data_IF_744407161684
#
_entry.id   IF_744407161684
#
_cell.length_a   1.000
_cell.length_b   1.000
_cell.length_c   1.000
_cell.angle_alpha   90.00
_cell.angle_beta   90.00
_cell.angle_gamma   90.00
#
_symmetry.space_group_name_H-M   'P 1'
#
loop_
_entity.id
_entity.type
_entity.pdbx_description
1 polymer ?
#
# COMPACT_ATOMS: atom_id res chain seq x y z
N UNK A 1 -8.05 4.82 19.21
CA UNK A 1 -7.90 4.53 17.91
C UNK A 1 -8.49 4.43 16.78
N UNK A 2 -10.12 3.72 17.06
CA UNK A 2 -11.17 4.19 16.25
C UNK A 2 -11.79 5.25 15.96
N UNK A 3 -12.02 6.37 17.06
CA UNK A 3 -12.40 7.25 16.92
C UNK A 3 -12.14 8.25 16.10
N UNK A 4 -10.06 8.26 16.52
CA UNK A 4 -9.43 9.27 15.89
C UNK A 4 -9.31 8.58 14.28
N UNK A 5 -9.25 7.62 14.10
CA UNK A 5 -9.35 7.17 12.53
C UNK A 5 -10.87 7.53 12.09
N UNK A 6 -11.78 7.45 12.79
CA UNK A 6 -12.89 7.71 12.12
C UNK A 6 -13.72 9.10 11.71
N UNK A 7 -12.95 10.06 12.84
CA UNK A 7 -12.83 11.80 12.59
C UNK A 7 -12.12 11.94 11.32
N UNK A 8 -10.17 10.68 11.45
CA UNK A 8 -9.63 11.88 9.81
C UNK A 8 -10.37 11.22 8.64
N UNK A 9 -11.26 9.81 8.86
CA UNK A 9 -11.78 9.26 7.62
C UNK A 9 -13.07 10.36 7.05
N UNK A 10 -13.91 10.52 8.02
CA UNK A 10 -14.70 12.05 7.60
C UNK A 10 -14.12 13.14 7.39
N UNK A 11 -12.96 13.49 7.98
CA UNK A 11 -12.56 14.76 7.03
C UNK A 11 -11.72 14.85 5.78
N UNK A 12 -10.71 14.01 5.61
CA UNK A 12 -10.21 13.41 4.39
C UNK A 12 -10.68 12.49 3.69
N UNK A 13 -11.87 11.80 3.54
CA UNK A 13 -12.30 10.99 3.09
C UNK A 13 -13.87 11.16 2.63
N UNK A 14 -14.79 12.69 2.60
CA UNK A 14 -15.80 13.10 2.68
C UNK A 14 -16.94 12.54 2.01
N UNK A 15 -16.32 11.94 0.83
CA UNK A 15 -17.66 11.18 -0.21
C UNK A 15 -17.55 9.42 0.04
N UNK A 16 -16.96 9.10 1.41
CA UNK A 16 -17.07 7.61 1.52
C UNK A 16 -15.90 7.22 0.63
N UNK A 17 -15.10 7.59 -0.57
CA UNK A 17 -13.95 7.47 -1.32
C UNK A 17 -13.22 8.22 -2.38
N UNK A 18 -12.31 7.79 -2.18
CA UNK A 18 -11.43 8.72 -3.31
C UNK A 18 -11.58 8.40 -4.81
N UNK A 19 -11.72 9.14 -5.42
CA UNK A 19 -12.22 9.02 -7.20
C UNK A 19 -10.78 9.08 -7.33
N UNK A 20 -10.45 8.44 -8.83
CA UNK A 20 -9.46 8.72 -9.78
C UNK A 20 -9.09 10.16 -10.40
N UNK A 21 -10.34 10.82 -10.33
CA UNK A 21 -10.24 11.99 -10.69
C UNK A 21 -9.21 13.16 -10.13
N UNK A 22 -9.61 12.74 -8.39
CA UNK A 22 -9.13 13.15 -7.60
C UNK A 22 -7.30 13.22 -7.45
N UNK A 23 -7.16 12.10 -8.63
CA UNK A 23 -5.51 12.13 -8.16
C UNK A 23 -4.55 11.64 -9.81
N UNK A 24 -5.22 12.11 -10.47
CA UNK A 24 -5.11 12.06 -12.47
C UNK A 24 -3.35 11.78 -12.87
N UNK A 25 -3.11 12.33 -11.48
CA UNK A 25 -1.31 12.52 -12.12
C UNK A 25 -0.38 11.08 -11.40
N UNK A 26 -0.94 11.08 -10.52
CA UNK A 26 -0.44 9.44 -9.28
C UNK A 26 -1.05 8.27 -10.36
N UNK A 27 -2.37 8.03 -10.77
CA UNK A 27 -2.58 7.33 -11.24
C UNK A 27 -1.39 7.05 -12.52
N UNK A 28 -1.63 8.04 -13.83
CA UNK A 28 -1.19 8.44 -14.88
C UNK A 28 0.10 7.84 -14.57
N UNK A 29 1.15 7.72 -13.39
CA UNK A 29 2.66 7.17 -13.39
C UNK A 29 2.30 5.78 -13.53
N UNK A 30 1.26 4.86 -13.30
CA UNK A 30 1.33 3.47 -13.65
C UNK A 30 2.03 2.48 -12.49
N UNK A 31 1.97 2.90 -11.28
CA UNK A 31 3.25 2.70 -10.57
C UNK A 31 2.45 1.62 -9.30
N UNK A 32 1.40 1.35 -9.21
CA UNK A 32 0.64 0.49 -8.32
C UNK A 32 -0.12 -0.49 -9.40
N UNK A 33 -0.21 -1.59 -9.15
CA UNK A 33 -0.84 -2.72 -9.50
C UNK A 33 -1.38 -3.87 -8.38
N UNK A 34 -2.49 -4.51 -8.65
CA UNK A 34 -3.51 -5.35 -8.12
C UNK A 34 -2.95 -6.52 -9.02
N UNK A 35 -2.57 -7.54 -8.14
CA UNK A 35 -1.39 -8.54 -8.87
C UNK A 35 -2.30 -9.62 -8.57
N UNK A 36 -3.18 -10.30 -8.66
CA UNK A 36 -4.07 -11.21 -7.32
C UNK A 36 -3.77 -11.72 -6.11
N UNK A 37 -3.89 -12.84 -5.95
CA UNK A 37 -3.64 -13.44 -4.64
C UNK A 37 -2.50 -14.25 -4.17
N UNK A 38 -2.50 -14.11 -2.81
CA UNK A 38 -1.31 -15.26 -2.81
C UNK A 38 -1.69 -16.28 -2.34
N UNK A 39 -0.96 -17.82 -2.09
CA UNK A 39 -1.63 -19.11 -1.48
C UNK A 39 -2.24 -19.02 -0.22
N UNK A 40 -2.65 -17.97 0.46
CA UNK A 40 -3.85 -18.28 1.83
C UNK A 40 -4.67 -16.87 1.02
N UNK A 41 -5.28 -16.23 -0.28
CA UNK A 41 -6.21 -15.93 -0.74
C UNK A 41 -5.97 -14.41 -0.84
N UNK A 42 -4.44 -13.94 0.33
CA UNK A 42 -4.49 -12.39 0.33
C UNK A 42 -4.37 -11.55 -0.31
N UNK A 43 -5.01 -10.21 -1.13
CA UNK A 43 -4.04 -9.81 -2.13
C UNK A 43 -3.10 -9.46 -2.18
N UNK A 44 -2.11 -9.13 -3.63
CA UNK A 44 -1.00 -9.27 -3.61
C UNK A 44 -0.87 -7.55 -4.44
N UNK A 45 -0.45 -6.24 -3.87
CA UNK A 45 0.20 -5.52 -4.76
C UNK A 45 1.37 -5.16 -5.06
N UNK A 46 1.71 -4.88 -6.12
CA UNK A 46 2.84 -4.51 -6.97
C UNK A 46 3.28 -3.04 -6.73
N UNK A 47 3.94 -2.51 -6.09
CA UNK A 47 4.41 -1.50 -6.32
C UNK A 47 5.50 -0.63 -6.87
N UNK A 48 5.74 -0.47 -8.27
CA UNK A 48 7.01 -0.02 -9.43
C UNK A 48 7.29 1.35 -8.31
N UNK A 49 8.71 1.53 -7.92
CA UNK A 49 9.14 2.13 -7.69
C UNK A 49 10.32 3.33 -8.09
N UNK A 50 10.96 2.32 -9.57
CA UNK A 50 10.92 3.02 -10.87
C UNK A 50 10.33 4.23 -11.41
N UNK A 51 8.64 4.35 -11.19
CA UNK A 51 7.81 4.89 -12.17
C UNK A 51 7.39 5.82 -10.87
N UNK A 52 7.90 6.19 -9.30
CA UNK A 52 7.79 7.33 -8.29
C UNK A 52 8.36 8.50 -8.72
N UNK A 53 7.51 9.04 -9.48
CA UNK A 53 7.98 10.82 -9.64
C UNK A 53 7.24 11.55 -8.99
N UNK A 54 7.76 13.10 -8.34
CA UNK A 54 6.87 14.02 -7.64
C UNK A 54 5.88 14.40 -8.82
N UNK A 55 4.73 15.04 -8.26
CA UNK A 55 3.40 15.00 -9.39
C UNK A 55 3.05 16.28 -9.11
N UNK A 56 2.77 16.90 -10.14
CA UNK A 56 1.83 18.33 -9.89
C UNK A 56 0.80 18.45 -9.05
N UNK A 57 0.31 17.48 -8.75
CA UNK A 57 -0.48 17.80 -7.50
C UNK A 57 0.30 17.66 -5.91
N UNK A 58 1.07 17.38 -6.10
CA UNK A 58 2.07 17.53 -4.63
C UNK A 58 1.64 16.45 -3.58
N UNK A 59 1.43 16.88 -2.73
CA UNK A 59 1.45 15.83 -1.74
C UNK A 59 0.04 15.74 -1.44
N UNK A 60 -0.56 16.37 -1.16
CA UNK A 60 -2.42 15.97 -1.27
C UNK A 60 -3.06 15.07 -2.33
N UNK A 61 -2.40 15.05 -3.41
CA UNK A 61 -2.59 14.07 -4.57
C UNK A 61 -2.01 12.72 -3.77
N UNK A 62 -0.69 13.24 -3.59
CA UNK A 62 -0.11 12.09 -3.38
C UNK A 62 -0.59 10.78 -2.54
N UNK A 63 -0.97 11.73 -1.20
CA UNK A 63 -1.64 11.26 0.11
C UNK A 63 -3.04 10.52 -0.53
N UNK A 64 -3.70 11.32 -1.37
CA UNK A 64 -4.88 10.68 -1.97
C UNK A 64 -5.03 9.26 -2.65
N UNK A 65 -4.09 9.42 -4.03
CA UNK A 65 -3.64 8.11 -4.00
C UNK A 65 -3.17 7.03 -3.32
N UNK A 66 -2.06 6.94 -2.18
CA UNK A 66 -2.38 6.22 -1.06
C UNK A 66 -3.49 5.73 -0.73
N UNK A 67 -4.25 6.23 0.04
CA UNK A 67 -5.36 6.02 0.27
C UNK A 67 -5.94 5.30 -0.38
N UNK A 68 -6.40 5.64 -1.71
CA UNK A 68 -7.52 5.41 -2.50
C UNK A 68 -6.81 4.16 -3.01
N UNK A 69 -4.85 3.99 -3.27
CA UNK A 69 -4.43 2.49 -3.35
C UNK A 69 -4.97 1.35 -2.13
N UNK A 70 -4.67 1.82 -0.92
CA UNK A 70 -5.24 0.88 0.44
C UNK A 70 -6.63 0.72 0.27
N UNK A 71 -7.47 1.36 0.15
CA UNK A 71 -8.79 1.08 0.02
C UNK A 71 -9.17 0.19 -1.00
N UNK A 72 -8.89 0.13 -1.90
CA UNK A 72 -8.92 -1.19 -2.88
C UNK A 72 -8.59 -2.22 -2.11
N UNK A 73 -7.20 -2.08 -2.08
CA UNK A 73 -6.70 -3.48 -1.83
C UNK A 73 -7.52 -4.05 -0.55
N UNK A 74 -8.23 -3.20 0.33
CA UNK A 74 -8.81 -3.89 1.12
C UNK A 74 -9.95 -3.98 0.90
N UNK A 75 -10.74 -3.61 -0.28
CA UNK A 75 -11.87 -4.33 -0.81
C UNK A 75 -11.43 -4.95 -1.63
N UNK A 76 -10.51 -5.52 -2.25
CA UNK A 76 -9.99 -7.02 -3.22
C UNK A 76 -10.59 -8.02 -1.94
N UNK A 77 -10.22 -8.11 -1.08
CA UNK A 77 -9.84 -9.12 0.22
C UNK A 77 -11.44 -9.93 0.07
N UNK A 78 -11.83 -10.51 -0.43
CA UNK A 78 -12.80 -11.46 -0.63
C UNK A 78 -12.62 -12.12 1.14
N UNK A 79 -11.79 -12.16 1.77
CA UNK A 79 -12.35 -12.93 3.27
C UNK A 79 -12.08 -11.82 4.46
N UNK A 80 -11.73 -10.79 3.88
CA UNK A 80 -12.41 -9.33 4.83
C UNK A 80 -13.67 -8.95 4.31
N UNK A 81 -14.63 -9.36 3.31
CA UNK A 81 -16.15 -9.62 3.40
C UNK A 81 -16.93 -10.66 3.99
N UNK A 82 -16.34 -11.49 3.49
CA UNK A 82 -16.92 -12.36 4.78
C UNK A 82 -16.58 -12.45 6.23
N UNK A 83 -15.60 -11.94 6.69
CA UNK A 83 -15.22 -12.07 8.09
C UNK A 83 -15.76 -10.06 8.83
N UNK A 84 -16.04 -9.95 7.15
CA UNK A 84 -16.12 -8.01 7.68
C UNK A 84 -16.96 -7.37 8.66
N UNK A 85 -17.99 -8.51 9.55
CA UNK A 85 -19.10 -7.79 10.51
C UNK A 85 -18.24 -8.23 11.95
N UNK A 86 -17.32 -9.22 11.82
CA UNK A 86 -16.86 -9.49 13.49
C UNK A 86 -15.30 -8.73 13.41
N UNK A 87 -14.83 -8.81 12.12
CA UNK A 87 -13.53 -7.91 12.18
C UNK A 87 -13.50 -6.43 12.13
N UNK A 88 -14.58 -5.64 11.59
CA UNK A 88 -14.86 -4.42 12.01
C UNK A 88 -14.88 -3.45 13.49
N UNK A 89 -15.21 -4.92 14.00
CA UNK A 89 -15.89 -4.63 15.18
C UNK A 89 -14.45 -4.99 16.60
N UNK A 90 -13.90 -5.67 15.78
CA UNK A 90 -12.48 -5.85 17.11
C UNK A 90 -11.24 -5.21 16.47
N UNK A 91 -10.56 -5.36 15.34
CA UNK A 91 -9.73 -4.82 15.17
C UNK A 91 -8.65 -4.46 13.65
N UNK A 92 -8.03 -3.32 13.74
CA UNK A 92 -7.44 -2.74 12.72
C UNK A 92 -5.95 -1.53 12.81
N UNK A 93 -5.27 -2.81 13.12
CA UNK A 93 -4.02 -2.47 12.61
C UNK A 93 -3.03 -3.47 11.71
N UNK A 94 -3.29 -4.69 11.53
CA UNK A 94 -2.74 -5.71 10.56
C UNK A 94 -3.28 -6.31 9.40
N UNK A 95 -3.44 -5.44 8.61
CA UNK A 95 -4.17 -6.00 6.89
C UNK A 95 -2.96 -5.88 6.46
N UNK A 96 -1.57 -5.57 6.55
CA UNK A 96 -0.30 -5.67 5.79
C UNK A 96 0.36 -7.23 6.66
N UNK A 97 0.40 -8.35 5.98
CA UNK A 97 0.96 -9.30 6.01
C UNK A 97 2.05 -9.56 5.71
N UNK A 98 3.09 -9.17 4.73
CA UNK A 98 4.43 -9.33 4.30
C UNK A 98 4.47 -8.09 3.28
N UNK A 99 5.73 -7.47 3.38
CA UNK A 99 6.20 -6.33 1.80
C UNK A 99 7.44 -6.98 1.66
N UNK A 100 7.58 -6.96 -0.05
CA UNK A 100 9.11 -7.64 -0.39
C UNK A 100 10.02 -6.09 -0.60
N UNK A 101 10.81 -6.05 -0.44
CA UNK A 101 11.93 -4.98 -1.41
C UNK A 101 12.56 -6.09 -2.50
N UNK A 102 12.34 -5.77 -3.67
CA UNK A 102 13.16 -6.07 -4.76
C UNK A 102 13.61 -5.29 -5.62
N UNK A 103 14.85 -5.60 -6.06
CA UNK A 103 15.80 -4.49 -6.49
C UNK A 103 15.99 -3.33 -6.09
N UNK A 104 16.16 -3.34 -4.81
CA UNK A 104 15.99 -1.81 -4.17
C UNK A 104 17.51 -1.20 -4.37
N UNK A 105 17.27 0.05 -5.32
CA UNK A 105 18.92 0.16 -5.67
C UNK A 105 19.29 1.11 -4.08
N UNK A 106 20.55 1.47 -4.35
CA UNK A 106 21.30 1.64 -3.01
C UNK A 106 21.11 3.21 -2.49
N UNK A 107 20.38 3.94 -3.41
CA UNK A 107 19.49 5.40 -3.21
C UNK A 107 18.76 5.16 -2.59
N UNK A 108 18.01 4.29 -3.05
CA UNK A 108 16.31 3.89 -2.18
C UNK A 108 16.85 3.69 -0.69
N UNK A 109 17.91 2.72 -0.38
CA UNK A 109 18.28 2.25 0.86
C UNK A 109 18.67 3.12 1.82
N UNK A 110 19.09 4.38 1.40
CA UNK A 110 19.42 5.21 2.21
C UNK A 110 18.56 6.32 2.46
N UNK A 111 17.90 6.06 1.28
CA UNK A 111 16.72 7.14 2.08
C UNK A 111 15.64 6.58 2.94
N UNK A 112 15.29 5.01 2.80
CA UNK A 112 15.00 3.53 3.85
C UNK A 112 14.84 3.99 5.18
N UNK A 113 16.85 4.00 5.34
CA UNK A 113 16.87 3.99 6.48
C UNK A 113 16.58 4.95 7.47
N UNK A 114 16.42 6.56 6.69
CA UNK A 114 16.03 7.64 7.62
C UNK A 114 14.21 7.52 7.43
N UNK A 115 13.53 6.48 7.03
CA UNK A 115 12.00 6.44 7.31
C UNK A 115 11.89 5.50 7.90
N UNK A 116 12.38 4.57 8.06
CA UNK A 116 12.44 2.83 8.97
C UNK A 116 11.91 3.33 10.25
N UNK A 117 12.87 4.39 10.99
CA UNK A 117 12.60 4.49 12.43
C UNK A 117 11.67 5.13 12.74
N UNK A 118 10.78 5.20 11.97
CA UNK A 118 8.58 6.08 11.93
C UNK A 118 7.94 4.91 11.43
N UNK A 119 8.12 4.18 11.33
CA UNK A 119 7.45 2.67 10.78
C UNK A 119 7.73 2.20 12.62
N UNK A 120 6.15 1.49 12.21
CA UNK A 120 5.47 0.73 13.86
C UNK A 120 6.56 -0.47 13.64
N UNK A 121 6.82 -0.90 15.14
CA UNK A 121 7.93 -2.35 15.35
C UNK A 121 7.13 -3.19 14.88
N UNK A 122 5.48 -4.17 14.00
CA UNK A 122 5.13 -4.89 13.94
C UNK A 122 4.85 -4.69 12.52
N UNK A 123 4.90 -3.93 12.23
CA UNK A 123 5.74 -3.19 10.66
C UNK A 123 6.76 -3.91 10.17
N UNK A 124 7.29 -3.38 10.48
CA UNK A 124 9.15 -3.70 10.10
C UNK A 124 9.26 -4.64 10.16
N UNK A 125 9.15 -5.75 11.43
CA UNK A 125 9.00 -7.16 11.18
C UNK A 125 7.83 -8.02 9.63
N UNK A 126 7.74 -7.29 9.04
CA UNK A 126 7.12 -7.89 7.96
C UNK A 126 7.41 -7.60 6.42
N UNK A 127 8.91 -6.62 6.73
CA UNK A 127 9.72 -6.44 5.51
C UNK A 127 10.43 -7.16 5.44
N UNK A 128 10.68 -7.64 4.24
CA UNK A 128 11.81 -8.47 3.50
C UNK A 128 12.47 -8.18 2.10
N UNK A 129 13.82 -7.83 2.38
CA UNK A 129 14.67 -7.75 1.18
C UNK A 129 14.74 -8.87 0.00
N UNK A 130 14.55 -8.90 -1.19
CA UNK A 130 15.03 -9.86 -1.78
C UNK A 130 16.05 -9.32 -2.82
N UNK A 131 17.07 -10.24 -3.40
CA UNK A 131 18.27 -9.84 -3.76
C UNK A 131 17.78 -10.79 -5.08
N UNK A 132 18.43 -9.61 -6.36
CA UNK A 132 18.40 -10.65 -7.85
C UNK A 132 18.95 -11.83 -7.97
N UNK A 133 19.47 -12.73 -6.94
CA UNK A 133 19.93 -13.99 -7.50
C UNK A 133 18.60 -15.03 -7.26
N UNK A 134 17.94 -15.05 -6.77
CA UNK A 134 17.08 -15.88 -6.24
C UNK A 134 15.54 -15.49 -7.20
N UNK A 135 15.92 -14.83 -8.36
CA UNK A 135 14.38 -14.45 -9.22
C UNK A 135 14.75 -14.79 -10.22
N UNK A 136 14.43 -16.34 -11.23
CA UNK A 136 14.44 -16.55 -12.83
C UNK A 136 13.85 -15.84 -13.62
N UNK A 137 14.29 -14.52 -13.62
CA UNK A 137 14.22 -13.60 -14.55
C UNK A 137 13.36 -14.60 -15.90
N UNK A 138 11.81 -15.41 -16.63
CA UNK A 138 12.28 -16.17 -17.88
C UNK A 138 11.82 -14.58 -18.87
N UNK A 139 12.78 -14.93 -19.19
CA UNK A 139 12.71 -13.64 -20.67
C UNK A 139 11.88 -14.30 -21.41
N UNK A 140 11.01 -14.39 -21.59
CA UNK A 140 9.81 -14.52 -22.79
C UNK A 140 10.00 -13.28 -23.80
#
# INVERSE_FOLDING_TARGET
MLLRYLKWRREFVPHGSISLLETPNEVAQNKMFLQGSDKKGRPITVILGARHFQSKGGLEEFKRFVVYGFDKICSSDIHGYLGGLSILQEYYPERLAKVFLVHAPYIFMAVWEIVYPFIDKNTRKKVKYVHSSCIPITKN
#
